data_IF_097011218214
#
_entry.id   IF_097011218214
#
_cell.length_a   1.000
_cell.length_b   1.000
_cell.length_c   1.000
_cell.angle_alpha   90.00
_cell.angle_beta   90.00
_cell.angle_gamma   90.00
#
_symmetry.space_group_name_H-M   'P 1'
#
loop_
_entity.id
_entity.type
_entity.pdbx_description
1 polymer ?
#
# COMPACT_ATOMS: atom_id res chain seq x y z
N UNK A 1 24.33 1.11 6.05
CA UNK A 1 23.71 2.39 5.55
C UNK A 1 22.29 2.17 5.51
N UNK A 2 22.09 3.05 7.09
CA UNK A 2 20.16 3.60 7.21
C UNK A 2 19.76 3.85 6.26
N UNK A 3 18.94 3.16 4.92
CA UNK A 3 18.07 4.17 4.57
C UNK A 3 17.52 5.10 5.29
N UNK A 4 17.35 6.34 5.05
CA UNK A 4 16.57 7.67 5.89
C UNK A 4 14.81 7.28 4.96
N UNK A 5 14.09 7.86 5.77
CA UNK A 5 12.49 7.31 5.66
C UNK A 5 12.26 7.94 4.65
N UNK A 6 12.71 9.21 4.08
CA UNK A 6 12.37 9.85 3.21
C UNK A 6 13.07 9.30 1.64
N UNK A 7 14.10 8.73 1.31
CA UNK A 7 14.48 7.51 0.98
C UNK A 7 12.77 6.82 0.57
N UNK A 8 12.24 6.21 1.22
CA UNK A 8 11.64 4.90 1.48
C UNK A 8 10.23 5.59 0.49
N UNK A 9 10.05 6.83 0.49
CA UNK A 9 8.64 7.80 0.49
C UNK A 9 8.36 7.14 -1.20
N UNK A 10 9.18 7.17 -1.94
CA UNK A 10 9.00 7.16 -3.60
C UNK A 10 9.11 5.75 -3.89
N UNK A 11 9.45 4.69 -2.80
CA UNK A 11 9.11 3.41 -3.29
C UNK A 11 7.65 2.72 -3.56
N UNK A 12 7.30 2.62 -4.60
CA UNK A 12 6.37 1.68 -5.35
C UNK A 12 6.14 0.37 -4.46
N UNK A 13 5.13 -0.07 -4.05
CA UNK A 13 4.58 -0.88 -3.31
C UNK A 13 3.42 -1.55 -3.64
N UNK A 14 3.34 -2.97 -4.16
CA UNK A 14 1.46 -3.63 -4.46
C UNK A 14 0.91 -3.63 -2.78
N UNK A 15 -0.05 -3.22 -2.99
CA UNK A 15 -1.12 -3.21 -2.26
C UNK A 15 -2.23 -4.85 -2.21
N UNK A 16 -2.41 -5.45 -1.86
CA UNK A 16 -3.22 -6.49 -1.93
C UNK A 16 -4.86 -6.16 -1.32
N UNK A 17 -6.00 -6.29 -2.10
CA UNK A 17 -6.77 -6.06 -1.71
C UNK A 17 -7.44 -7.24 -0.72
N UNK A 18 -8.06 -7.09 0.36
CA UNK A 18 -8.14 -8.14 1.14
C UNK A 18 -9.61 -9.10 0.19
N UNK A 19 -10.10 -8.63 -0.32
CA UNK A 19 -11.93 -8.89 -0.74
C UNK A 19 -11.27 -9.50 -2.32
N UNK A 20 -10.53 -9.03 -3.08
CA UNK A 20 -10.42 -9.68 -4.45
C UNK A 20 -8.89 -10.06 -4.55
N UNK A 21 -8.01 -9.63 -3.93
CA UNK A 21 -6.65 -10.07 -4.18
C UNK A 21 -6.27 -9.40 -5.06
N UNK A 22 -6.85 -7.84 -5.92
CA UNK A 22 -6.21 -7.25 -6.59
C UNK A 22 -4.84 -6.62 -6.53
N UNK A 23 -3.64 -6.53 -7.10
CA UNK A 23 -2.61 -5.81 -6.59
C UNK A 23 -2.60 -4.02 -7.46
N UNK A 24 -3.12 -3.47 -6.16
CA UNK A 24 -2.49 -2.27 -6.17
C UNK A 24 -1.40 -1.25 -6.31
N UNK A 25 -1.16 -0.77 -7.26
CA UNK A 25 -0.20 0.04 -7.27
C UNK A 25 0.00 1.30 -6.28
N UNK A 26 0.79 1.74 -5.70
CA UNK A 26 0.57 2.94 -4.47
C UNK A 26 2.58 3.39 -4.45
N UNK A 27 2.56 4.20 -3.38
CA UNK A 27 3.99 5.03 -2.99
C UNK A 27 4.03 4.56 -1.26
N UNK A 28 4.96 4.29 -0.92
CA UNK A 28 5.01 3.88 1.05
C UNK A 28 4.87 5.68 1.29
N UNK A 29 5.41 6.34 0.73
CA UNK A 29 4.62 8.09 1.03
C UNK A 29 3.05 8.32 1.01
N UNK A 30 2.50 7.42 0.46
CA UNK A 30 1.16 7.52 0.09
C UNK A 30 0.42 6.81 1.33
N UNK A 31 0.43 5.85 1.66
CA UNK A 31 -0.06 4.35 2.81
C UNK A 31 0.74 5.36 3.96
N UNK A 32 1.87 6.09 4.24
CA UNK A 32 2.31 6.69 5.28
C UNK A 32 1.30 7.70 6.31
N UNK A 33 0.72 8.52 4.62
CA UNK A 33 -0.50 9.32 4.86
C UNK A 33 -1.27 9.92 5.22
N UNK A 34 -1.94 8.46 4.58
CA UNK A 34 -3.29 7.91 4.82
C UNK A 34 -3.92 6.42 5.03
N UNK A 35 -4.77 6.44 5.73
CA UNK A 35 -5.04 5.19 6.42
C UNK A 35 -6.02 4.20 5.45
N UNK A 36 -7.09 4.73 4.57
CA UNK A 36 -7.32 4.05 3.75
C UNK A 36 -7.10 4.14 2.36
N UNK A 37 -7.71 3.31 1.46
CA UNK A 37 -7.69 3.40 -0.12
C UNK A 37 -8.52 2.26 -0.37
N UNK A 38 -9.36 3.00 -1.87
CA UNK A 38 -10.29 2.15 -2.36
C UNK A 38 -9.49 1.47 -3.48
N UNK A 39 -10.06 0.11 -3.42
CA UNK A 39 -9.30 -0.74 -4.38
C UNK A 39 -10.38 -0.37 -6.10
N UNK A 40 -9.32 -0.30 -7.02
CA UNK A 40 -9.41 0.03 -8.29
C UNK A 40 -10.09 -1.02 -9.27
N UNK A 41 -10.38 -2.28 -8.36
CA UNK A 41 -10.97 -3.33 -9.34
C UNK A 41 -12.35 -3.72 -8.42
N UNK A 42 -12.46 -3.70 -7.48
CA UNK A 42 -13.53 -4.27 -6.78
C UNK A 42 -14.15 -2.80 -5.92
N UNK A 43 -13.63 -1.79 -5.68
CA UNK A 43 -14.23 -0.43 -5.59
C UNK A 43 -13.91 -0.78 -3.65
N UNK A 44 -14.07 -1.69 -3.23
CA UNK A 44 -13.70 -2.23 -1.47
C UNK A 44 -13.12 -1.26 -1.09
N UNK A 45 -12.97 -0.96 0.46
CA UNK A 45 -11.89 0.09 0.81
C UNK A 45 -10.93 -1.32 1.55
N UNK A 46 -9.54 -0.68 1.40
CA UNK A 46 -8.51 -1.24 1.77
C UNK A 46 -8.26 -0.59 3.29
N UNK A 47 -8.27 -1.12 4.43
CA UNK A 47 -7.79 -0.14 5.42
C UNK A 47 -6.05 -0.89 5.77
N UNK A 48 -5.50 0.60 5.28
CA UNK A 48 -3.99 0.41 5.69
C UNK A 48 -3.60 -0.20 6.98
N UNK A 49 -4.21 0.02 8.17
CA UNK A 49 -4.41 0.30 9.62
C UNK A 49 -4.67 -0.93 10.14
N UNK A 50 -5.22 -1.73 9.13
CA UNK A 50 -5.98 -3.48 9.58
C UNK A 50 -4.69 -3.94 9.60
N UNK A 51 -4.92 -5.13 10.01
CA UNK A 51 -4.01 -6.39 10.67
C UNK A 51 -4.12 -7.40 9.67
N UNK A 52 -5.19 -7.09 8.51
CA UNK A 52 -5.33 -7.73 7.49
C UNK A 52 -4.64 -7.62 6.13
N UNK A 53 -3.61 -5.68 6.36
CA UNK A 53 -3.22 -5.25 5.26
C UNK A 53 -2.25 -5.96 4.65
N UNK A 54 -1.88 -6.16 3.28
CA UNK A 54 -0.64 -7.07 2.88
C UNK A 54 -0.02 -6.02 1.67
N UNK A 55 1.10 -5.80 2.01
CA UNK A 55 1.39 -5.25 1.02
C UNK A 55 2.81 -5.91 0.38
N UNK A 56 3.52 -5.91 -0.74
CA UNK A 56 4.59 -6.52 -1.86
C UNK A 56 5.33 -5.17 -2.04
N UNK A 57 6.86 -5.16 -2.00
CA UNK A 57 7.74 -4.12 -2.41
C UNK A 57 8.24 -5.09 -3.68
N UNK A 58 8.15 -3.71 -4.70
CA UNK A 58 8.46 -4.28 -5.99
C UNK A 58 10.16 -3.96 -6.26
N UNK A 59 10.85 -4.94 -5.10
CA UNK A 59 13.00 -4.55 -5.55
C UNK A 59 12.94 -5.49 -7.04
#
# INVERSE_FOLDING_TARGET
>A
MAMTQRETDSFEIDVECPRCHHQAKTLVGWIRTHTQMECANCGDIIDIESKNFRCHEQR
#
